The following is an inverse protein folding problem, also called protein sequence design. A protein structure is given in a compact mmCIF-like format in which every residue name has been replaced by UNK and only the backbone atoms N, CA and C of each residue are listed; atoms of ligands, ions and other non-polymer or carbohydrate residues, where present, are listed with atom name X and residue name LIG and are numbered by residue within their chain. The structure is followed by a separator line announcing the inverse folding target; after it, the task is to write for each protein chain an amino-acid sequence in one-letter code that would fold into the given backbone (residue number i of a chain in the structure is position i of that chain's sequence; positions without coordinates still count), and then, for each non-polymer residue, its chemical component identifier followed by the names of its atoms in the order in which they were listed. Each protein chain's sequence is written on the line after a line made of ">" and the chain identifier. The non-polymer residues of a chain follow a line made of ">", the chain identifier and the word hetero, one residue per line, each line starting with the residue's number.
data_IF_464231634634
#
_entry.id   IF_464231634634
#
_cell.length_a   1.000
_cell.length_b   1.000
_cell.length_c   1.000
_cell.angle_alpha   90.00
_cell.angle_beta   90.00
_cell.angle_gamma   90.00
#
_symmetry.space_group_name_H-M   'P 1'
#
loop_
_entity.id
_entity.type
_entity.pdbx_description
1 polymer ?
#
# COMPACT_ATOMS: atom_id res chain seq x y z
N UNK A 1 -13.04 -4.01 -1.95
CA UNK A 1 -12.76 -2.88 -2.78
C UNK A 1 -12.23 -1.88 -2.38
N UNK A 2 -10.89 -1.97 -3.19
CA UNK A 2 -9.47 -1.30 -2.87
C UNK A 2 -9.81 0.75 -3.18
N UNK A 3 -9.30 0.96 -2.51
CA UNK A 3 -9.36 2.57 -2.34
C UNK A 3 -8.15 3.00 -2.10
N UNK A 4 -7.68 4.30 -2.73
CA UNK A 4 -6.48 5.16 -2.59
C UNK A 4 -7.10 6.71 -3.12
N UNK A 5 -6.71 7.53 -2.30
CA UNK A 5 -7.34 8.70 -1.95
C UNK A 5 -5.59 10.03 -2.51
N UNK A 6 -5.68 10.74 -3.70
CA UNK A 6 -4.77 11.65 -4.36
C UNK A 6 -4.84 12.35 -3.97
N UNK A 7 -3.78 13.73 -3.44
CA UNK A 7 -4.14 15.18 -4.27
C UNK A 7 -3.25 15.12 -5.65
N UNK A 8 -4.04 15.74 -6.15
CA UNK A 8 -3.87 16.15 -7.59
C UNK A 8 -2.88 17.66 -7.28
N UNK A 9 -2.02 17.99 -7.03
CA UNK A 9 -1.13 19.59 -6.81
C UNK A 9 -1.51 20.44 -8.23
N UNK A 10 -2.04 19.71 -9.52
CA UNK A 10 -2.89 20.42 -10.47
C UNK A 10 -3.96 21.49 -10.47
N UNK A 11 -4.38 20.48 -9.71
CA UNK A 11 -6.59 21.06 -9.61
C UNK A 11 -6.69 21.52 -8.22
N UNK A 12 -5.37 21.11 -6.89
CA UNK A 12 -5.86 21.65 -5.63
C UNK A 12 -6.68 20.91 -5.10
N UNK A 13 -7.12 19.20 -5.40
CA UNK A 13 -8.22 18.39 -5.49
C UNK A 13 -7.67 17.25 -5.00
N UNK A 14 -8.18 16.38 -3.98
CA UNK A 14 -8.09 15.06 -3.64
C UNK A 14 -9.35 14.65 -4.49
N UNK A 15 -9.01 13.42 -5.26
CA UNK A 15 -9.13 12.43 -6.09
C UNK A 15 -9.82 10.85 -5.10
N UNK A 16 -10.47 10.31 -4.91
CA UNK A 16 -11.02 9.24 -5.09
C UNK A 16 -10.53 8.04 -6.02
N UNK A 17 -9.65 7.03 -5.92
CA UNK A 17 -9.77 5.81 -6.96
C UNK A 17 -10.53 5.07 -5.92
N UNK A 18 -11.12 3.63 -7.08
CA UNK A 18 -11.63 2.83 -6.17
C UNK A 18 -11.58 1.97 -7.50
N UNK A 19 -11.41 0.59 -6.85
CA UNK A 19 -11.09 -0.79 -7.54
C UNK A 19 -12.28 -1.70 -6.81
N UNK A 20 -13.10 -1.67 -7.78
CA UNK A 20 -14.59 -3.16 -7.20
C UNK A 20 -14.23 -4.22 -7.49
N UNK A 21 -13.30 -4.53 -8.46
CA UNK A 21 -12.73 -6.34 -8.32
C UNK A 21 -11.34 -6.67 -8.49
N UNK A 22 -10.63 -6.87 -6.88
CA UNK A 22 -9.75 -7.55 -6.79
C UNK A 22 -9.50 -8.92 -7.27
N UNK A 23 -8.25 -9.07 -8.09
CA UNK A 23 -8.41 -10.40 -9.13
C UNK A 23 -6.83 -10.53 -7.79
N UNK A 24 -7.37 -12.23 -8.08
CA UNK A 24 -6.38 -12.67 -7.26
C UNK A 24 -4.49 -12.98 -7.48
N UNK A 25 -4.46 -12.62 -8.75
CA UNK A 25 -3.34 -12.02 -9.46
C UNK A 25 -2.42 -11.06 -8.30
N UNK A 26 -3.66 -10.05 -7.86
CA UNK A 26 -2.89 -9.04 -7.08
C UNK A 26 -2.51 -9.28 -5.56
N UNK A 27 -2.95 -10.25 -4.86
CA UNK A 27 -2.53 -11.12 -3.61
C UNK A 27 -0.97 -11.49 -4.10
N UNK A 28 -1.43 -12.70 -5.29
CA UNK A 28 0.16 -13.06 -5.65
C UNK A 28 1.21 -12.09 -5.66
N UNK A 29 1.16 -10.82 -6.39
CA UNK A 29 1.75 -9.84 -6.16
C UNK A 29 2.42 -9.33 -4.50
N UNK A 30 1.49 -9.30 -3.50
CA UNK A 30 1.36 -9.01 -2.31
C UNK A 30 2.51 -10.40 -1.34
N UNK A 31 2.25 -11.61 -1.87
CA UNK A 31 2.80 -12.44 -1.46
C UNK A 31 4.48 -12.44 -2.29
N UNK A 32 4.45 -12.27 -3.37
CA UNK A 32 6.04 -12.18 -3.98
C UNK A 32 6.88 -11.06 -3.43
N UNK A 33 6.13 -9.98 -3.06
CA UNK A 33 6.70 -8.96 -2.52
C UNK A 33 7.07 -9.43 -1.02
N UNK A 34 6.53 -9.99 -0.07
CA UNK A 34 7.07 -10.47 0.69
C UNK A 34 7.92 -11.44 1.15
N UNK A 35 8.01 -12.38 0.03
CA UNK A 35 8.85 -13.55 -0.09
C UNK A 35 10.39 -12.94 -0.63
N UNK A 36 10.58 -11.49 -1.10
CA UNK A 36 11.41 -10.73 -1.44
C UNK A 36 11.97 -10.37 -0.60
N UNK A 37 11.14 -9.66 0.18
CA UNK A 37 11.79 -8.91 1.52
C UNK A 37 12.27 -9.63 2.63
N UNK A 38 11.95 -11.05 2.71
CA UNK A 38 12.71 -11.94 3.28
C UNK A 38 13.57 -12.35 3.05
N UNK A 39 14.00 -12.37 1.90
CA UNK A 39 15.42 -13.65 1.21
C UNK A 39 16.38 -11.90 0.73
N UNK A 40 15.92 -10.88 0.49
CA UNK A 40 16.67 -10.37 -0.02
C UNK A 40 17.24 -8.87 0.60
N UNK A 41 16.23 -8.53 1.75
CA UNK A 41 16.84 -7.19 3.22
C UNK A 41 16.71 -6.33 1.86
N UNK A 42 16.08 -5.71 1.39
CA UNK A 42 16.06 -4.29 0.69
C UNK A 42 16.26 -3.02 1.61
N UNK A 43 16.94 -1.97 1.23
CA UNK A 43 16.88 -0.70 2.03
C UNK A 43 15.44 -0.60 2.03
N UNK A 44 15.03 0.64 3.27
CA UNK A 44 13.80 0.77 3.29
C UNK A 44 13.95 1.86 1.63
N UNK A 45 14.15 2.26 1.17
CA UNK A 45 13.91 3.29 0.17
C UNK A 45 13.64 2.36 -1.20
N UNK A 46 14.20 0.46 -1.21
CA UNK A 46 13.49 -0.16 -2.24
C UNK A 46 12.20 -0.50 -1.93
N UNK A 47 12.55 -0.85 -1.23
CA UNK A 47 11.09 -1.32 -0.04
C UNK A 47 10.03 -0.32 -0.46
N UNK A 48 10.49 0.92 0.16
CA UNK A 48 8.88 1.43 -0.40
C UNK A 48 9.27 1.98 -1.44
N UNK A 49 9.63 1.81 -2.52
CA UNK A 49 9.39 1.93 -4.04
C UNK A 49 8.55 1.09 -4.90
N UNK A 50 9.31 -0.51 -4.49
CA UNK A 50 9.00 -1.24 -4.94
C UNK A 50 6.80 -1.60 -4.18
N UNK A 51 6.24 -0.90 -3.01
CA UNK A 51 5.62 -0.91 -2.58
C UNK A 51 4.76 -0.18 -3.41
N UNK A 52 5.28 1.34 -3.85
CA UNK A 52 3.71 2.22 -4.32
C UNK A 52 4.17 1.66 -5.76
N UNK A 53 5.43 0.91 -6.47
CA UNK A 53 4.87 0.79 -7.46
C UNK A 53 4.02 -0.68 -7.90
N UNK A 54 4.26 -1.12 -7.11
CA UNK A 54 3.16 -2.95 -6.71
C UNK A 54 1.92 -2.22 -6.63
N UNK A 55 1.26 -1.06 -5.69
CA UNK A 55 0.17 -0.83 -5.43
C UNK A 55 -0.44 0.36 -6.52
N UNK A 56 0.61 1.05 -7.03
CA UNK A 56 -0.15 1.61 -8.21
C UNK A 56 -0.97 0.93 -9.54
N UNK A 57 0.12 -0.78 -9.55
CA UNK A 57 -0.43 -1.84 -10.72
C UNK A 57 -1.20 -2.52 -10.08
N UNK A 58 -2.36 -2.16 -9.00
CA UNK A 58 -3.83 -2.54 -8.77
C UNK A 58 -4.55 -1.68 -9.05
N UNK A 59 -3.88 -0.37 -9.16
CA UNK A 59 -5.82 0.11 -10.25
C UNK A 59 -5.33 0.51 -11.47
N UNK A 60 -6.42 -0.03 -12.10
CA UNK A 60 -6.84 0.20 -13.77
C UNK A 60 -6.99 1.73 -14.01
N UNK A 61 -7.43 2.80 -13.30
CA UNK A 61 -7.05 4.41 -13.43
C UNK A 61 -5.47 4.23 -13.78
N UNK A 62 -5.59 4.85 -15.27
CA UNK A 62 -3.81 5.07 -15.59
C UNK A 62 -3.56 6.71 -15.13
N UNK A 63 -4.25 7.58 -13.83
CA UNK A 63 -3.93 8.22 -13.30
C UNK A 63 -3.34 8.28 -11.43
N UNK A 64 -3.72 6.92 -11.33
CA UNK A 64 -3.03 5.99 -9.80
C UNK A 64 -1.73 5.84 -10.38
N UNK A 65 -0.72 6.63 -10.57
CA UNK A 65 0.84 6.02 -11.30
C UNK A 65 1.78 5.61 -9.55
N UNK A 66 3.10 5.50 -10.12
CA UNK A 66 3.98 5.95 -9.22
C UNK A 66 4.15 7.09 -8.45
N UNK A 67 4.73 8.09 -9.59
CA UNK A 67 4.37 9.78 -8.97
C UNK A 67 3.12 10.13 -8.56
N UNK A 68 1.83 10.14 -8.96
CA UNK A 68 0.92 10.58 -8.56
C UNK A 68 0.99 9.64 -6.87
N UNK A 69 1.16 8.86 -6.83
CA UNK A 69 1.28 8.47 -4.98
C UNK A 69 2.24 9.33 -4.73
N UNK A 70 3.17 8.93 -4.64
CA UNK A 70 4.13 10.17 -4.07
C UNK A 70 3.75 11.59 -3.91
N UNK A 71 3.44 12.03 -4.43
CA UNK A 71 2.94 13.46 -4.90
C UNK A 71 1.31 13.59 -4.26
N UNK A 72 0.90 13.01 -4.66
CA UNK A 72 -0.51 12.83 -4.02
C UNK A 72 -0.35 12.60 -2.66
N UNK A 73 0.38 11.78 -2.00
CA UNK A 73 0.09 11.26 -0.56
C UNK A 73 1.18 12.10 0.52
N UNK A 74 0.63 12.80 2.08
CA UNK A 74 1.01 13.60 3.11
C UNK A 74 2.66 12.30 3.26
N UNK A 75 3.78 12.95 3.44
CA UNK A 75 5.18 12.29 3.36
C UNK A 75 4.84 11.25 4.94
N UNK A 76 3.83 11.75 6.14
CA UNK A 76 4.04 11.31 7.07
C UNK A 76 2.11 10.25 7.43
N UNK A 77 2.03 10.14 6.15
CA UNK A 77 0.73 9.25 5.97
C UNK A 77 1.02 7.90 4.59
N UNK A 78 2.11 7.82 3.96
CA UNK A 78 2.41 7.47 2.96
C UNK A 78 2.43 6.05 3.36
N UNK A 79 3.32 5.64 4.47
CA UNK A 79 3.34 4.07 5.01
C UNK A 79 2.26 3.73 5.17
N UNK A 80 1.70 4.55 5.95
CA UNK A 80 0.04 3.66 6.67
C UNK A 80 -0.77 3.54 5.73
N UNK A 81 -0.49 3.84 4.66
CA UNK A 81 -1.55 3.83 3.43
C UNK A 81 -1.31 2.78 2.67
N UNK A 82 -0.11 2.69 2.17
CA UNK A 82 0.88 1.27 1.58
C UNK A 82 0.23 0.17 2.49
N UNK A 83 0.85 0.37 3.60
CA UNK A 83 0.07 -0.97 4.62
C UNK A 83 -1.12 -0.83 4.41
N UNK A 84 -2.18 -0.41 4.80
CA UNK A 84 -3.34 -0.71 4.59
C UNK A 84 -4.29 -1.46 3.68
N UNK A 85 -3.46 -0.91 2.31
CA UNK A 85 -3.81 -1.55 0.90
C UNK A 85 -3.93 -2.74 0.78
N UNK A 86 -1.69 -2.42 1.50
CA UNK A 86 -1.61 -4.41 1.40
C UNK A 86 -2.69 -5.10 2.06
N UNK A 87 -2.83 -4.62 3.69
CA UNK A 87 -3.61 -5.43 4.64
C UNK A 87 -5.35 -6.07 4.02
N UNK A 88 -5.71 -4.76 3.16
CA UNK A 88 -7.14 -5.05 2.85
C UNK A 88 -6.96 -6.27 1.49
N UNK A 89 -6.07 -6.15 0.61
CA UNK A 89 -5.67 -7.33 -0.25
C UNK A 89 -5.47 -8.40 0.42
N UNK A 90 -4.52 -9.11 1.28
CA UNK A 90 -4.50 -10.17 1.95
C UNK A 90 -6.03 -10.82 2.91
N UNK A 91 -6.79 -9.74 3.25
CA UNK A 91 -8.09 -9.99 3.65
C UNK A 91 -8.10 -9.81 5.28
N UNK A 92 -8.54 -9.75 5.89
CA UNK A 92 -8.79 -9.27 7.24
C UNK A 92 -8.69 -10.28 8.59
N UNK A 93 -8.26 -11.75 7.81
CA UNK A 93 -7.51 -12.32 8.70
C UNK A 93 -6.00 -12.41 9.07
N UNK A 94 -5.30 -11.41 7.99
CA UNK A 94 -4.36 -10.70 8.76
C UNK A 94 -4.17 -9.82 9.49
N UNK A 95 -5.08 -8.76 9.48
CA UNK A 95 -5.25 -8.18 10.64
C UNK A 95 -5.48 -8.84 11.92
N UNK A 96 -5.97 -9.62 12.22
CA UNK A 96 -5.50 -10.41 13.81
C UNK A 96 -4.50 -11.44 13.86
N UNK A 97 -3.58 -11.91 13.28
CA UNK A 97 -2.55 -11.95 13.13
C UNK A 97 -1.16 -11.18 13.35
N UNK A 98 -1.41 -9.96 12.74
CA UNK A 98 -0.40 -8.79 12.79
C UNK A 98 -0.44 -8.30 13.88
N UNK A 99 -1.86 -8.08 14.59
CA UNK A 99 -2.20 -7.51 16.29
C UNK A 99 -1.89 -8.40 17.34
N UNK A 100 -1.23 -9.43 17.12
CA UNK A 100 -0.86 -10.41 18.26
C UNK A 100 0.93 -10.35 18.33
N UNK A 101 1.36 -9.76 17.52
CA UNK A 101 2.95 -9.25 17.55
C UNK A 101 3.27 -8.26 18.06
N UNK A 102 2.33 -6.72 18.24
CA UNK A 102 2.91 -6.24 18.77
C UNK A 102 3.16 -6.30 20.21
N UNK A 103 4.50 -5.99 20.67
CA UNK A 103 4.24 -6.21 22.56
C UNK A 103 3.65 -4.83 22.88
N UNK A 104 2.77 -4.95 23.96
CA UNK A 104 2.18 -4.28 24.92
C UNK A 104 2.97 -2.90 25.09
N UNK A 105 2.99 -1.61 24.26
CA UNK A 105 3.41 -0.87 24.31
C UNK A 105 3.18 -0.22 26.28
N UNK A 106 4.72 -0.20 26.44
CA UNK A 106 4.40 0.33 27.82
C UNK A 106 4.00 1.26 28.09
N UNK A 107 2.89 2.22 28.67
CA UNK A 107 2.45 3.42 29.21
C UNK A 107 3.23 3.21 30.12
N UNK A 108 4.26 4.62 29.85
CA UNK A 108 5.02 5.74 30.78
C UNK A 108 4.14 6.23 31.21
#
# INVERSE_FOLDING_TARGET
>A
MLKIELYNPETERTEIFTEGFVPARTLRKVLEFADKQEREKPSELETLDEMVSMIASFFRDDRVTFDAIYDGIPADKLSDEMERIMTDIMGGEAKKKLGKNRPPSKKA
#
